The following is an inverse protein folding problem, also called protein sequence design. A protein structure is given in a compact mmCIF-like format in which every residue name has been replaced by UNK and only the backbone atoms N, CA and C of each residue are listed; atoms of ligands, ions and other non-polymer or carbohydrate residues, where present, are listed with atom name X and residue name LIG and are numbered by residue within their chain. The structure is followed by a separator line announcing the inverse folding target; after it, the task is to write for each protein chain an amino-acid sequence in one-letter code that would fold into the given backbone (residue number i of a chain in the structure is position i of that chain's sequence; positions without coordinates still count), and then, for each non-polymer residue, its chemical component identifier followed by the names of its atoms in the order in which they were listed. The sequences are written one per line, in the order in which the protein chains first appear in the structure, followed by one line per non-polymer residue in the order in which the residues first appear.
data_IF_221124709015
#
_entry.id   IF_221124709015
#
_cell.length_a   1.000
_cell.length_b   1.000
_cell.length_c   1.000
_cell.angle_alpha   90.00
_cell.angle_beta   90.00
_cell.angle_gamma   90.00
#
_symmetry.space_group_name_H-M   'P 1'
#
loop_
_entity.id
_entity.type
_entity.pdbx_description
1 polymer ?
#
# COMPACT_ATOMS: atom_id res chain seq x y z
N UNK A 1 -9.55 -23.68 -21.78
CA UNK A 1 -10.18 -23.30 -21.21
C UNK A 1 -9.45 -22.15 -20.57
N UNK A 2 -8.54 -20.93 -20.85
CA UNK A 2 -7.64 -20.06 -20.34
C UNK A 2 -7.36 -18.33 -20.68
N UNK A 3 -8.76 -18.15 -22.36
CA UNK A 3 -8.73 -16.98 -22.10
C UNK A 3 -9.49 -15.90 -22.24
N UNK A 4 -8.64 -14.78 -20.92
CA UNK A 4 -9.34 -14.05 -20.60
C UNK A 4 -9.22 -12.80 -20.88
N UNK A 5 -9.11 -12.04 -22.63
CA UNK A 5 -9.04 -10.62 -22.38
C UNK A 5 -7.74 -10.56 -23.48
N UNK A 6 -8.26 -10.50 -24.94
CA UNK A 6 -7.19 -10.04 -25.68
C UNK A 6 -7.12 -8.58 -26.09
N UNK A 7 -5.71 -7.66 -25.82
CA UNK A 7 -5.84 -6.46 -25.55
C UNK A 7 -5.19 -6.41 -26.97
N UNK A 8 -5.33 -5.91 -28.22
CA UNK A 8 -4.67 -5.98 -30.16
C UNK A 8 -3.85 -7.21 -30.24
N UNK A 9 -4.58 -8.40 -29.79
CA UNK A 9 -3.94 -9.65 -29.98
C UNK A 9 -3.37 -10.23 -28.88
N UNK A 10 -2.89 -9.57 -28.14
CA UNK A 10 -1.90 -10.10 -26.89
C UNK A 10 -2.97 -10.55 -25.83
N UNK A 11 -2.25 -11.50 -25.77
CA UNK A 11 -3.41 -12.68 -24.86
C UNK A 11 -2.23 -12.60 -23.78
N UNK A 12 -3.10 -12.18 -22.63
CA UNK A 12 -2.24 -11.91 -21.37
C UNK A 12 -3.11 -13.00 -19.92
N UNK A 13 -2.75 -13.99 -19.71
CA UNK A 13 -2.80 -14.68 -18.08
C UNK A 13 -2.96 -13.75 -17.00
N UNK A 14 -4.14 -12.67 -16.79
CA UNK A 14 -4.17 -11.88 -15.54
C UNK A 14 -3.88 -13.04 -14.25
N UNK A 15 -4.34 -14.08 -14.49
CA UNK A 15 -4.41 -14.83 -12.98
C UNK A 15 -2.73 -15.34 -12.70
N UNK A 16 -2.45 -15.36 -13.90
CA UNK A 16 -0.97 -16.13 -13.31
C UNK A 16 -0.44 -15.08 -12.98
N UNK A 17 -0.19 -13.42 -13.94
CA UNK A 17 0.12 -12.31 -13.44
C UNK A 17 -0.38 -12.00 -11.82
N UNK A 18 -1.32 -11.96 -11.82
CA UNK A 18 -2.05 -11.44 -10.62
C UNK A 18 -0.90 -12.65 -9.32
N UNK A 19 -1.49 -13.59 -9.45
CA UNK A 19 -0.70 -15.53 -8.57
C UNK A 19 0.91 -14.76 -8.33
N UNK A 20 1.66 -14.62 -9.05
CA UNK A 20 3.53 -14.40 -9.57
C UNK A 20 3.44 -12.96 -8.51
N UNK A 21 2.75 -12.04 -8.54
CA UNK A 21 3.00 -10.70 -7.86
C UNK A 21 2.35 -10.97 -6.61
N UNK A 22 0.97 -11.97 -6.24
CA UNK A 22 0.72 -12.09 -4.31
C UNK A 22 2.08 -12.54 -4.17
N UNK A 23 2.86 -13.47 -4.55
CA UNK A 23 3.94 -14.48 -3.73
C UNK A 23 5.06 -13.43 -3.53
N UNK A 24 5.01 -12.33 -4.65
CA UNK A 24 5.99 -10.94 -4.68
C UNK A 24 5.73 -10.46 -2.89
N UNK A 25 4.43 -9.88 -3.22
CA UNK A 25 3.98 -9.10 -2.19
C UNK A 25 3.86 -9.72 -0.64
N UNK A 26 3.60 -11.15 -0.41
CA UNK A 26 4.03 -11.66 0.45
C UNK A 26 5.24 -11.92 1.05
N UNK A 27 6.21 -11.83 -0.19
CA UNK A 27 7.34 -11.76 0.02
C UNK A 27 8.51 -10.75 1.05
N UNK A 28 7.55 -9.76 0.26
CA UNK A 28 8.05 -8.11 0.75
C UNK A 28 7.63 -8.26 2.50
N UNK A 29 6.58 -8.27 2.61
CA UNK A 29 5.82 -8.53 3.70
C UNK A 29 6.69 -9.45 4.61
N UNK A 30 7.05 -10.62 4.36
CA UNK A 30 8.07 -11.36 5.34
C UNK A 30 9.00 -11.09 5.47
N UNK A 31 10.51 -10.32 4.70
CA UNK A 31 11.18 -9.60 4.37
C UNK A 31 11.62 -8.09 5.58
N UNK A 32 10.37 -7.07 5.28
CA UNK A 32 9.76 -6.13 5.93
C UNK A 32 9.64 -5.39 7.05
N UNK A 33 8.08 -6.51 6.90
CA UNK A 33 7.33 -5.78 8.17
C UNK A 33 7.11 -7.05 8.97
N UNK A 34 7.49 -8.14 8.87
CA UNK A 34 7.67 -8.96 10.43
C UNK A 34 8.36 -8.32 11.70
N UNK A 35 8.13 -8.85 12.76
CA UNK A 35 8.69 -8.48 13.72
C UNK A 35 10.32 -8.74 13.87
N UNK A 36 10.42 -10.12 13.17
CA UNK A 36 11.70 -10.18 12.61
C UNK A 36 12.69 -9.71 11.65
N UNK A 37 11.79 -8.93 11.04
CA UNK A 37 12.29 -7.81 10.17
C UNK A 37 12.59 -6.63 10.75
N UNK A 38 11.93 -6.22 11.66
CA UNK A 38 12.31 -4.87 12.03
C UNK A 38 13.84 -4.56 13.72
N UNK A 39 13.98 -6.54 13.39
CA UNK A 39 15.45 -6.68 14.15
C UNK A 39 16.53 -6.25 13.92
N UNK A 40 16.55 -6.33 12.18
CA UNK A 40 17.66 -6.25 11.27
C UNK A 40 18.41 -4.79 11.55
N UNK A 41 19.59 -4.70 11.33
CA UNK A 41 20.63 -3.69 11.15
C UNK A 41 20.27 -2.77 9.67
N UNK A 42 20.26 -1.80 9.94
CA UNK A 42 19.81 -0.86 8.81
C UNK A 42 20.96 -0.81 7.21
N UNK A 43 22.07 -1.45 7.37
CA UNK A 43 22.28 -1.86 6.43
C UNK A 43 21.87 -3.38 5.49
N UNK A 44 21.46 -4.72 6.55
CA UNK A 44 20.57 -5.43 6.08
C UNK A 44 19.44 -5.30 5.59
N UNK A 45 18.64 -4.42 5.96
CA UNK A 45 17.37 -3.89 5.68
C UNK A 45 17.65 -2.91 4.13
N UNK A 46 18.53 -2.46 3.99
CA UNK A 46 18.93 -1.67 2.39
C UNK A 46 18.97 -2.95 1.77
N UNK A 47 19.20 -3.79 2.09
CA UNK A 47 19.55 -5.04 1.41
C UNK A 47 18.60 -5.86 0.85
N UNK A 48 17.66 -6.12 1.80
CA UNK A 48 16.07 -6.48 1.75
C UNK A 48 15.17 -5.46 0.67
N UNK A 49 15.17 -4.39 1.10
CA UNK A 49 14.74 -3.35 0.12
C UNK A 49 14.68 -3.70 -0.88
N UNK A 50 16.52 -3.54 -1.54
CA UNK A 50 16.84 -3.46 -2.64
C UNK A 50 16.45 -5.14 -3.40
N UNK A 51 16.34 -6.00 -2.96
CA UNK A 51 15.81 -7.37 -3.24
C UNK A 51 14.48 -7.05 -3.18
N UNK A 52 13.38 -6.80 -2.72
CA UNK A 52 12.26 -6.41 -2.69
C UNK A 52 12.22 -5.66 -3.93
N UNK A 53 12.40 -4.52 -4.06
CA UNK A 53 12.83 -3.88 -5.48
C UNK A 53 12.50 -3.91 -6.40
N UNK A 54 13.45 -5.27 -6.73
CA UNK A 54 14.48 -5.87 -7.85
C UNK A 54 12.98 -6.72 -8.41
N UNK A 55 12.77 -7.63 -7.23
CA UNK A 55 11.70 -7.95 -7.74
C UNK A 55 10.31 -7.50 -7.97
N UNK A 56 10.10 -6.72 -7.56
CA UNK A 56 8.31 -5.88 -7.99
C UNK A 56 9.06 -4.91 -9.64
N UNK A 57 10.04 -5.03 -9.78
CA UNK A 57 10.61 -4.27 -10.85
C UNK A 57 10.86 -5.82 -12.46
N UNK A 58 10.96 -6.19 -12.15
CA UNK A 58 11.88 -7.52 -12.76
C UNK A 58 9.90 -8.37 -13.25
N UNK A 59 9.57 -8.24 -12.03
CA UNK A 59 7.66 -8.65 -12.31
C UNK A 59 6.87 -7.59 -13.09
N UNK A 60 7.23 -6.34 -13.18
CA UNK A 60 6.66 -5.25 -14.43
C UNK A 60 7.53 -5.63 -15.06
N UNK A 61 8.17 -6.16 -15.85
CA UNK A 61 8.85 -6.12 -17.16
C UNK A 61 8.51 -7.63 -17.90
N UNK A 62 7.84 -8.40 -17.02
CA UNK A 62 7.02 -9.55 -17.13
C UNK A 62 5.76 -9.39 -18.12
N UNK A 63 5.33 -8.59 -17.59
CA UNK A 63 3.93 -7.69 -18.48
C UNK A 63 3.95 -7.40 -19.36
N UNK A 64 3.40 -7.29 -20.30
CA UNK A 64 3.73 -6.75 -22.30
C UNK A 64 3.34 -5.28 -21.87
N UNK A 65 3.60 -4.34 -22.80
CA UNK A 65 4.50 -3.25 -22.30
C UNK A 65 3.05 -1.87 -22.40
N UNK A 66 2.25 -2.71 -23.24
CA UNK A 66 0.83 -2.17 -23.13
C UNK A 66 0.11 -2.41 -21.88
N UNK A 67 0.29 -3.16 -21.49
CA UNK A 67 -0.18 -3.90 -20.07
C UNK A 67 0.07 -3.47 -18.70
N UNK A 68 1.73 -2.77 -19.39
CA UNK A 68 2.66 -2.91 -17.82
C UNK A 68 2.06 -1.16 -16.90
N UNK A 69 1.78 -1.12 -15.37
CA UNK A 69 1.67 0.00 -14.65
C UNK A 69 2.59 1.07 -15.30
N UNK A 70 1.90 1.75 -16.16
CA UNK A 70 2.33 3.35 -16.41
C UNK A 70 1.52 4.38 -16.20
N UNK A 71 2.10 5.76 -16.36
CA UNK A 71 1.83 6.96 -15.49
C UNK A 71 0.41 7.23 -16.24
N UNK A 72 0.36 6.97 -17.74
CA UNK A 72 -0.91 7.29 -18.78
C UNK A 72 -1.66 6.19 -18.87
N UNK A 73 -2.76 5.65 -18.64
CA UNK A 73 -3.29 4.50 -19.09
C UNK A 73 -5.07 4.76 -19.55
N UNK A 74 -4.61 4.11 -21.24
CA UNK A 74 -5.64 4.37 -22.07
C UNK A 74 -6.53 3.58 -21.43
N UNK A 75 -7.80 3.80 -20.20
CA UNK A 75 -8.57 2.70 -20.25
C UNK A 75 -9.99 2.41 -21.53
N UNK A 76 -10.08 0.93 -21.94
CA UNK A 76 -11.52 0.72 -22.30
C UNK A 76 -12.48 0.25 -21.30
N UNK A 77 -13.58 0.48 -21.37
CA UNK A 77 -15.00 -0.10 -20.72
C UNK A 77 -15.13 -0.88 -20.51
N UNK A 78 -14.26 -2.21 -20.14
CA UNK A 78 -14.59 -3.93 -20.19
C UNK A 78 -14.13 -4.22 -18.98
N UNK A 79 -14.22 -5.58 -18.36
CA UNK A 79 -14.32 -6.31 -17.09
C UNK A 79 -12.64 -6.54 -17.01
N UNK A 80 -12.02 -6.80 -18.30
CA UNK A 80 -10.51 -6.67 -18.39
C UNK A 80 -9.17 -5.27 -17.83
N UNK A 81 -10.04 -4.41 -18.38
CA UNK A 81 -9.63 -3.07 -17.76
C UNK A 81 -9.35 -2.93 -16.51
N UNK A 82 -10.89 -2.71 -15.79
CA UNK A 82 -10.83 -3.17 -14.31
C UNK A 82 -9.85 -4.19 -13.67
N UNK A 83 -9.51 -5.45 -14.66
CA UNK A 83 -8.58 -6.18 -13.75
C UNK A 83 -7.11 -5.53 -13.85
N UNK A 84 -7.18 -5.23 -14.87
CA UNK A 84 -5.51 -4.22 -15.00
C UNK A 84 -5.76 -2.66 -13.88
N UNK A 85 -6.32 -2.18 -14.29
CA UNK A 85 -6.39 -1.44 -13.52
C UNK A 85 -6.12 -1.54 -11.45
N UNK A 86 -6.89 -2.25 -11.51
CA UNK A 86 -6.60 -3.44 -9.93
C UNK A 86 -5.60 -3.26 -9.72
N UNK A 87 -4.73 -4.38 -10.89
CA UNK A 87 -3.17 -4.37 -10.81
C UNK A 87 -2.69 -3.40 -10.83
N UNK A 88 -2.62 -2.14 -11.74
CA UNK A 88 -1.91 -1.19 -11.71
C UNK A 88 -1.78 -0.59 -10.21
N UNK A 89 -3.07 -0.55 -9.33
CA UNK A 89 -3.06 0.00 -8.17
C UNK A 89 -2.62 -0.96 -6.76
N UNK A 90 -2.57 -1.98 -6.76
CA UNK A 90 -1.96 -3.09 -6.31
C UNK A 90 0.19 -2.54 -6.50
N UNK A 91 0.26 -2.99 -7.63
CA UNK A 91 1.45 -2.97 -7.66
C UNK A 91 2.00 -1.36 -7.15
N UNK A 92 1.69 0.06 -7.66
CA UNK A 92 2.03 1.21 -7.48
C UNK A 92 1.90 1.49 -5.69
N UNK A 93 0.97 0.89 -5.11
CA UNK A 93 0.75 0.52 -3.65
C UNK A 93 1.52 0.27 -2.58
N UNK A 94 2.11 -1.38 -3.53
CA UNK A 94 3.47 -2.11 -2.71
C UNK A 94 4.52 -1.50 -3.11
N UNK A 95 4.63 -0.84 -4.27
CA UNK A 95 6.12 0.17 -3.82
C UNK A 95 6.21 0.69 -3.57
N UNK A 96 4.96 2.16 -3.42
CA UNK A 96 4.96 3.38 -2.55
C UNK A 96 5.15 2.96 -1.08
N UNK A 97 5.17 1.54 -0.45
CA UNK A 97 5.22 1.09 0.78
C UNK A 97 6.75 0.69 1.18
N UNK A 98 7.27 0.56 -0.04
CA UNK A 98 9.11 0.43 0.48
C UNK A 98 9.44 1.60 1.41
N UNK A 99 8.67 2.79 0.66
CA UNK A 99 9.34 4.06 1.26
C UNK A 99 9.59 4.22 3.01
N UNK A 100 8.86 3.69 3.77
CA UNK A 100 8.44 3.69 5.03
C UNK A 100 10.17 2.96 5.32
N UNK A 101 10.33 1.86 4.85
CA UNK A 101 11.47 0.80 5.24
C UNK A 101 12.54 1.65 4.66
N UNK A 102 12.28 2.58 3.68
CA UNK A 102 13.74 2.85 3.62
C UNK A 102 14.10 4.16 4.35
N UNK A 103 12.94 4.42 4.93
CA UNK A 103 13.45 6.49 5.75
C UNK A 103 13.75 5.51 6.88
N UNK A 104 13.26 4.33 7.06
CA UNK A 104 13.95 3.78 8.51
C UNK A 104 15.05 3.12 8.47
N UNK A 105 15.77 2.37 7.57
CA UNK A 105 17.04 1.90 6.88
C UNK A 105 17.91 3.23 7.17
N UNK A 106 17.63 4.30 6.81
CA UNK A 106 18.31 5.40 6.51
C UNK A 106 18.52 5.92 8.39
N UNK A 107 17.62 6.15 8.79
CA UNK A 107 17.75 6.61 10.27
C UNK A 107 18.67 5.16 11.00
N UNK A 108 18.48 4.52 10.97
CA UNK A 108 19.16 3.54 11.46
C UNK A 108 20.55 3.58 11.22
N UNK A 109 20.69 3.75 9.71
CA UNK A 109 22.37 3.48 9.79
C UNK A 109 22.95 5.05 10.03
N UNK A 110 22.47 6.12 9.99
CA UNK A 110 22.93 7.41 10.41
C UNK A 110 23.11 7.42 12.33
N UNK A 111 22.52 6.04 12.76
CA UNK A 111 22.63 6.19 14.06
C UNK A 111 23.86 5.13 14.46
N UNK A 112 23.62 4.47 13.51
CA UNK A 112 24.55 3.16 13.86
C UNK A 112 26.25 3.32 12.83
N UNK A 113 26.10 4.44 11.97
CA UNK A 113 27.84 4.67 11.44
C UNK A 113 28.20 6.26 11.48
N UNK A 114 27.89 6.52 13.05
CA UNK A 114 28.95 8.04 13.01
C UNK A 114 30.36 7.56 12.11
N UNK A 115 30.38 7.78 11.13
CA UNK A 115 31.35 7.86 10.06
C UNK A 115 32.01 6.96 9.02
N UNK A 116 31.07 5.78 8.78
CA UNK A 116 31.25 4.76 7.78
C UNK A 116 30.52 4.12 7.04
N UNK A 117 29.65 4.75 6.43
CA UNK A 117 28.61 4.31 5.54
C UNK A 117 28.91 4.63 4.29
N UNK A 118 29.40 3.42 3.42
CA UNK A 118 29.49 3.75 1.92
C UNK A 118 28.58 4.59 1.14
N UNK A 119 29.08 5.55 0.46
CA UNK A 119 27.98 6.16 -0.45
C UNK A 119 26.87 5.75 -1.36
N UNK A 120 27.40 4.23 -1.79
CA UNK A 120 27.35 3.61 -2.48
C UNK A 120 25.62 3.52 -2.25
N UNK A 121 25.92 2.88 -0.70
CA UNK A 121 24.41 2.67 -0.10
C UNK A 121 23.19 3.80 0.39
N UNK A 122 23.69 4.72 -0.09
CA UNK A 122 23.01 5.99 0.72
C UNK A 122 22.43 6.15 -1.09
N UNK A 123 23.07 6.07 -1.86
CA UNK A 123 22.81 6.12 -3.18
C UNK A 123 21.26 5.57 -4.05
N UNK A 124 21.56 4.53 -3.27
CA UNK A 124 20.67 3.13 -3.93
C UNK A 124 19.38 3.26 -2.96
N UNK A 125 19.53 4.04 -1.83
CA UNK A 125 18.32 4.18 -0.51
C UNK A 125 17.66 5.43 -1.09
N UNK A 126 18.27 6.40 -1.52
CA UNK A 126 17.71 7.64 -2.39
C UNK A 126 16.79 7.41 -3.39
N UNK A 127 17.60 6.53 -4.42
CA UNK A 127 16.40 5.55 -5.87
C UNK A 127 15.44 5.17 -5.34
N UNK A 128 15.70 4.31 -4.37
CA UNK A 128 14.15 3.68 -3.88
C UNK A 128 13.53 4.71 -3.37
N UNK A 129 13.50 5.64 -2.78
CA UNK A 129 12.73 6.40 -1.86
C UNK A 129 12.23 7.53 -3.39
N UNK A 130 12.54 7.55 -4.19
CA UNK A 130 12.32 8.21 -5.51
C UNK A 130 11.37 7.43 -5.97
N UNK A 131 11.78 6.27 -6.50
CA UNK A 131 10.97 5.18 -7.18
C UNK A 131 9.21 4.97 -6.44
N UNK A 132 9.71 4.61 -4.93
CA UNK A 132 8.37 4.57 -4.02
C UNK A 132 7.66 5.41 -4.09
N UNK A 133 7.92 7.14 -4.14
CA UNK A 133 7.01 8.46 -4.14
C UNK A 133 6.70 8.37 -5.78
N UNK A 134 7.50 8.24 -6.84
CA UNK A 134 6.63 8.13 -8.28
C UNK A 134 5.39 7.07 -8.15
N UNK A 135 5.79 5.99 -7.46
CA UNK A 135 4.75 4.75 -7.66
C UNK A 135 3.17 5.17 -6.92
N UNK A 136 3.57 5.75 -5.54
CA UNK A 136 2.88 6.70 -4.80
C UNK A 136 1.66 7.62 -5.66
N UNK A 137 2.64 8.70 -6.27
CA UNK A 137 1.62 9.46 -7.55
C UNK A 137 0.82 8.91 -8.23
N UNK A 138 1.60 8.02 -8.93
CA UNK A 138 0.85 7.08 -9.92
C UNK A 138 -0.44 6.64 -9.52
N UNK A 139 -0.58 6.07 -8.23
CA UNK A 139 -1.72 5.88 -8.08
C UNK A 139 -2.34 6.45 -7.71
N UNK A 140 -2.14 7.69 -7.30
CA UNK A 140 -3.46 9.02 -7.24
C UNK A 140 -3.41 9.35 -8.85
N UNK A 141 -3.21 9.19 -9.71
CA UNK A 141 -3.28 9.57 -10.97
C UNK A 141 -4.49 8.57 -11.41
N UNK A 142 -3.92 7.58 -11.12
CA UNK A 142 -5.43 6.23 -11.44
C UNK A 142 -6.86 6.13 -10.91
N UNK A 143 -6.80 7.16 -10.05
CA UNK A 143 -8.30 7.90 -9.66
C UNK A 143 -9.06 8.43 -10.71
N UNK A 144 -8.52 9.22 -11.64
CA UNK A 144 -9.36 9.55 -12.85
C UNK A 144 -10.14 8.10 -13.36
N UNK A 145 -9.33 6.97 -13.77
CA UNK A 145 -10.12 5.83 -14.14
C UNK A 145 -10.82 5.27 -13.26
N UNK A 146 -11.65 5.63 -12.32
CA UNK A 146 -12.56 4.56 -11.61
C UNK A 146 -13.68 4.79 -11.61
N UNK A 147 -14.00 6.29 -11.66
CA UNK A 147 -15.44 6.29 -12.20
C UNK A 147 -15.90 6.01 -13.41
N UNK A 148 -15.30 5.87 -14.38
CA UNK A 148 -15.49 4.60 -15.31
C UNK A 148 -15.96 3.05 -15.24
N UNK A 149 -16.03 2.93 -13.90
CA UNK A 149 -16.01 1.41 -13.68
C UNK A 149 -17.38 1.41 -12.79
N UNK A 150 -17.97 2.45 -12.40
CA UNK A 150 -19.00 2.09 -11.31
C UNK A 150 -19.02 1.59 -10.05
N UNK A 151 -19.72 1.95 -8.95
CA UNK A 151 -19.54 2.04 -7.57
C UNK A 151 -19.26 0.16 -6.89
N UNK A 152 -19.26 -0.67 -7.68
CA UNK A 152 -18.99 -1.73 -6.86
C UNK A 152 -17.27 -2.16 -7.33
N UNK A 153 -16.44 -1.91 -8.25
CA UNK A 153 -15.32 -1.44 -8.67
C UNK A 153 -14.56 -0.61 -7.60
N UNK A 154 -15.24 0.58 -7.47
CA UNK A 154 -14.53 1.92 -6.62
C UNK A 154 -14.31 1.22 -5.30
N UNK A 155 -15.64 0.19 -4.86
CA UNK A 155 -15.41 -0.50 -3.24
C UNK A 155 -14.30 -1.16 -3.24
N UNK A 156 -13.77 -2.12 -4.57
CA UNK A 156 -12.89 -3.24 -4.45
C UNK A 156 -11.39 -2.03 -4.66
N UNK A 157 -11.36 -1.23 -4.84
CA UNK A 157 -9.85 -0.48 -4.87
C UNK A 157 -9.89 0.74 -3.64
N UNK A 158 -10.97 1.26 -2.87
CA UNK A 158 -10.62 2.33 -1.78
C UNK A 158 -9.71 2.05 -1.17
N UNK A 159 -9.17 0.92 -0.57
CA UNK A 159 -8.00 0.83 0.21
C UNK A 159 -7.26 1.79 -0.45
N UNK A 160 -6.25 1.00 -1.60
CA UNK A 160 -5.25 1.86 -2.48
C UNK A 160 -4.99 2.96 -2.27
N UNK A 161 -5.61 3.89 -2.77
CA UNK A 161 -5.41 5.09 -2.66
C UNK A 161 -5.34 5.81 -1.13
N UNK A 162 -6.39 5.00 -0.29
CA UNK A 162 -5.78 5.32 1.30
C UNK A 162 -4.48 4.84 1.78
N UNK A 163 -3.60 3.98 1.22
CA UNK A 163 -2.82 3.41 1.68
C UNK A 163 -1.39 3.98 1.48
N UNK A 164 -1.32 5.01 0.16
CA UNK A 164 -0.70 5.76 -0.24
C UNK A 164 0.11 7.34 0.28
N UNK A 165 -0.91 7.67 1.24
CA UNK A 165 -1.33 8.89 1.51
C UNK A 165 -0.11 8.85 2.67
N UNK A 166 0.19 8.02 3.53
CA UNK A 166 1.30 7.66 4.45
C UNK A 166 3.17 7.94 3.47
N UNK A 167 2.62 7.95 2.75
CA UNK A 167 4.05 7.52 1.82
C UNK A 167 4.17 9.17 0.97
N UNK A 168 3.67 10.22 0.96
CA UNK A 168 3.09 11.50 0.44
C UNK A 168 3.27 12.34 1.88
N UNK A 169 2.69 12.17 2.90
CA UNK A 169 2.56 12.69 4.29
C UNK A 169 4.37 12.94 4.63
N UNK A 170 4.75 11.52 4.43
CA UNK A 170 5.94 11.21 5.21
C UNK A 170 7.22 12.18 3.92
N UNK A 171 6.93 12.23 2.36
CA UNK A 171 7.66 12.83 1.74
C UNK A 171 7.58 14.65 1.90
N UNK A 172 6.47 15.06 2.44
CA UNK A 172 6.18 16.45 2.48
C UNK A 172 6.69 16.92 3.69
N UNK A 173 6.78 16.26 4.91
CA UNK A 173 7.48 16.06 6.09
C UNK A 173 9.06 16.18 6.48
N UNK A 174 9.58 15.10 4.70
CA UNK A 174 11.00 15.16 4.48
C UNK A 174 11.52 16.85 3.97
N UNK A 175 10.59 17.20 2.96
CA UNK A 175 11.37 18.14 1.99
C UNK A 175 9.88 19.23 1.83
N UNK A 176 10.02 20.30 2.57
CA UNK A 176 9.07 21.31 2.52
C UNK A 176 9.47 21.95 1.38
N UNK A 177 9.30 21.55 -0.04
CA UNK A 177 9.77 22.58 -1.74
C UNK A 177 8.60 22.59 -2.34
N UNK A 178 8.76 22.37 -3.95
CA UNK A 178 7.85 23.10 -4.39
C UNK A 178 7.10 21.13 -4.97
N UNK A 179 7.75 20.48 -4.19
CA UNK A 179 6.82 19.12 -4.47
C UNK A 179 5.71 18.49 -3.80
N UNK A 180 6.29 19.16 -2.58
CA UNK A 180 4.87 19.52 -1.57
C UNK A 180 3.94 19.65 -1.64
N UNK A 181 3.98 20.69 -2.48
CA UNK A 181 2.67 21.22 -2.59
C UNK A 181 1.73 20.15 -3.62
N UNK A 182 2.47 19.39 -4.61
CA UNK A 182 1.31 18.91 -5.57
C UNK A 182 1.55 17.71 -4.52
N UNK A 183 2.41 16.95 -3.95
CA UNK A 183 2.20 16.21 -2.86
C UNK A 183 0.78 16.30 -1.75
N UNK A 184 0.73 17.55 -1.51
CA UNK A 184 -0.79 17.60 -0.66
C UNK A 184 -2.05 17.80 -1.43
N UNK A 185 -1.82 18.18 -2.57
CA UNK A 185 -3.13 18.05 -3.56
C UNK A 185 -3.07 16.53 -3.86
N UNK A 186 -2.68 15.94 -3.93
CA UNK A 186 -2.45 14.36 -4.21
C UNK A 186 -3.41 13.48 -3.05
N UNK A 187 -2.76 14.34 -1.81
CA UNK A 187 -3.54 13.74 -0.34
C UNK A 187 -4.86 13.97 -0.25
N UNK A 188 -5.30 15.32 -0.57
CA UNK A 188 -6.31 16.09 -1.00
C UNK A 188 -7.40 15.54 -1.72
N UNK A 189 -6.92 15.22 -3.12
CA UNK A 189 -7.41 13.98 -3.93
C UNK A 189 -7.84 12.78 -3.61
N UNK A 190 -7.26 12.13 -2.70
CA UNK A 190 -7.82 10.73 -2.21
C UNK A 190 -8.63 11.45 -1.11
N UNK A 191 -8.71 12.30 -0.14
CA UNK A 191 -9.51 12.59 0.81
C UNK A 191 -10.96 12.95 0.22
N UNK A 192 -10.92 13.66 -0.90
CA UNK A 192 -12.14 13.59 -1.57
C UNK A 192 -12.58 12.91 -2.19
N UNK A 193 -11.91 11.75 -3.29
CA UNK A 193 -12.32 10.52 -3.36
C UNK A 193 -13.00 9.19 -2.26
N UNK A 194 -12.06 9.64 -1.34
CA UNK A 194 -12.49 8.28 0.01
C UNK A 194 -14.07 9.31 0.59
N UNK A 195 -14.67 10.44 0.57
CA UNK A 195 -15.79 11.29 1.24
C UNK A 195 -16.53 11.03 0.11
N UNK A 196 -16.23 11.31 -1.13
CA UNK A 196 -17.71 10.26 -2.10
C UNK A 196 -17.90 9.34 -1.86
N UNK A 197 -17.04 8.26 -1.73
CA UNK A 197 -17.54 7.16 -1.35
C UNK A 197 -18.31 7.16 -0.34
N UNK A 198 -17.90 7.59 0.64
CA UNK A 198 -18.75 7.50 1.88
C UNK A 198 -20.04 8.18 2.03
N UNK A 199 -19.85 9.30 1.25
CA UNK A 199 -21.11 9.88 1.00
C UNK A 199 -22.25 8.72 0.01
N UNK A 200 -22.19 7.73 -0.82
CA UNK A 200 -22.82 6.87 -1.19
C UNK A 200 -23.32 6.00 0.10
N UNK A 201 -22.78 5.68 1.18
CA UNK A 201 -23.33 4.31 2.08
C UNK A 201 -21.80 4.74 3.13
N UNK A 202 -22.49 5.26 4.41
CA UNK A 202 -22.46 5.46 5.86
C UNK A 202 -21.85 4.51 6.78
N UNK A 203 -21.09 4.48 7.63
CA UNK A 203 -20.76 3.33 8.51
C UNK A 203 -19.93 2.05 8.23
N UNK A 204 -19.13 2.65 7.18
CA UNK A 204 -18.43 1.44 6.78
C UNK A 204 -16.95 1.46 7.52
N UNK A 205 -15.75 0.66 7.20
CA UNK A 205 -14.76 1.50 7.36
C UNK A 205 -14.08 2.50 6.48
N UNK A 206 -14.88 2.92 5.47
CA UNK A 206 -14.11 3.92 4.86
C UNK A 206 -14.30 5.14 5.19
N UNK A 207 -15.39 5.50 6.61
CA UNK A 207 -15.43 6.58 7.34
C UNK A 207 -14.47 6.36 7.80
N UNK A 208 -13.70 5.81 8.67
CA UNK A 208 -12.08 5.34 9.19
C UNK A 208 -11.25 6.05 8.47
N UNK A 209 -11.13 5.57 7.21
CA UNK A 209 -9.92 5.89 6.06
C UNK A 209 -10.36 7.52 5.91
N UNK A 210 -11.47 8.04 5.75
CA UNK A 210 -11.84 9.79 5.82
C UNK A 210 -11.08 10.28 6.39
N UNK A 211 -11.41 10.07 8.46
CA UNK A 211 -10.99 10.36 8.67
C UNK A 211 -9.11 10.42 9.24
N UNK A 212 -8.61 9.29 9.17
CA UNK A 212 -7.69 9.31 8.84
C UNK A 212 -6.59 10.24 8.27
N UNK A 213 -7.14 9.97 7.04
CA UNK A 213 -6.68 10.44 5.57
C UNK A 213 -7.09 12.24 5.92
N UNK A 214 -7.86 12.59 6.32
CA UNK A 214 -8.17 13.64 6.81
C UNK A 214 -7.10 14.30 7.66
N UNK A 215 -6.90 13.81 9.15
CA UNK A 215 -6.24 14.06 9.81
C UNK A 215 -4.30 14.49 9.30
N UNK A 216 -4.06 13.58 8.51
CA UNK A 216 -2.87 13.64 7.59
C UNK A 216 -2.56 14.48 6.78
N UNK A 217 -3.63 15.12 5.88
CA UNK A 217 -3.91 16.42 5.27
C UNK A 217 -3.93 17.51 6.19
N UNK A 218 -4.40 17.58 7.09
CA UNK A 218 -4.36 18.97 7.69
C UNK A 218 -2.76 18.75 8.72
N UNK A 219 -2.39 17.69 9.22
CA UNK A 219 -0.85 17.78 9.64
C UNK A 219 0.05 18.02 8.14
N UNK A 220 -0.09 17.53 7.23
CA UNK A 220 0.96 18.18 5.91
C UNK A 220 0.58 19.90 5.92
N UNK A 221 -0.68 19.79 5.71
CA UNK A 221 -1.43 21.39 5.97
C UNK A 221 -0.28 22.65 6.79
N UNK A 222 -0.47 21.85 7.97
CA UNK A 222 0.45 22.64 8.79
C UNK A 222 1.49 22.41 8.80
N UNK A 223 2.18 21.15 8.39
CA UNK A 223 3.80 21.19 8.22
C UNK A 223 4.39 22.18 7.20
N UNK A 224 3.54 22.51 6.11
CA UNK A 224 3.96 23.10 5.13
C UNK A 224 3.55 24.54 5.30
N UNK A 225 2.56 25.00 6.31
CA UNK A 225 2.67 26.21 6.76
C UNK A 225 3.73 26.81 7.40
N UNK A 226 4.39 25.84 8.58
CA UNK A 226 5.02 26.20 9.66
C UNK A 226 6.42 26.30 9.14
N UNK A 227 7.04 25.64 7.84
CA UNK A 227 8.44 25.64 7.13
C UNK A 227 8.40 26.92 7.16
N UNK A 228 9.81 27.11 7.81
CA UNK A 228 10.47 28.57 8.15
C UNK A 228 11.50 28.43 6.66
N UNK A 229 11.06 29.71 5.84
CA UNK A 229 12.11 29.68 4.70
C UNK A 229 13.75 29.46 4.70
N UNK A 230 14.00 28.87 5.40
CA UNK A 230 15.52 28.64 6.25
C UNK A 230 15.65 27.37 7.12
N UNK A 231 16.25 26.10 6.49
CA UNK A 231 16.86 24.99 7.81
C UNK A 231 16.32 25.40 9.00
N UNK A 232 15.94 23.75 9.99
CA UNK A 232 16.57 22.77 10.23
C UNK A 232 15.13 22.29 11.27
N UNK A 233 14.75 21.11 11.52
CA UNK A 233 13.95 20.12 11.83
C UNK A 233 14.15 19.21 13.07
N UNK A 234 13.23 19.20 13.94
CA UNK A 234 13.62 18.49 14.75
C UNK A 234 12.88 16.72 14.73
N UNK A 235 13.45 15.90 15.59
CA UNK A 235 13.03 14.05 15.51
C UNK A 235 11.98 13.87 14.92
N UNK A 236 11.22 13.38 13.98
CA UNK A 236 10.02 12.85 13.98
C UNK A 236 9.95 11.30 14.58
N UNK A 237 9.23 11.77 16.06
CA UNK A 237 9.13 10.16 16.80
C UNK A 237 7.64 10.23 16.80
N UNK A 238 6.30 11.27 16.71
CA UNK A 238 5.28 10.74 16.97
C UNK A 238 4.58 10.81 15.27
N UNK A 239 4.90 10.96 14.56
CA UNK A 239 4.34 10.68 13.27
C UNK A 239 4.53 9.30 12.66
N UNK A 240 5.98 9.20 12.82
CA UNK A 240 6.24 7.80 12.72
C UNK A 240 5.93 6.20 12.93
N UNK A 241 5.57 6.73 13.89
CA UNK A 241 4.66 5.53 15.07
C UNK A 241 2.86 5.33 14.54
N UNK A 242 2.37 6.13 14.47
CA UNK A 242 1.22 6.22 13.38
C UNK A 242 1.18 5.90 12.29
N UNK A 243 2.17 5.57 11.31
CA UNK A 243 2.34 5.54 9.65
C UNK A 243 2.34 4.18 9.50
N UNK A 244 3.69 3.72 10.68
CA UNK A 244 3.90 2.40 10.46
C UNK A 244 3.06 1.36 11.78
N UNK A 245 2.46 1.98 12.15
CA UNK A 245 1.40 1.07 12.80
C UNK A 245 0.39 1.32 11.48
N UNK A 246 -0.25 2.13 11.15
CA UNK A 246 -1.04 1.72 9.56
C UNK A 246 -0.41 0.84 8.77
N UNK A 247 0.57 1.27 8.13
CA UNK A 247 1.31 0.23 7.14
C UNK A 247 1.47 -1.33 7.77
N UNK A 248 1.47 -1.52 8.85
CA UNK A 248 1.87 -2.72 9.74
C UNK A 248 0.28 -3.63 9.97
N UNK A 249 -1.07 -2.99 10.09
CA UNK A 249 -2.26 -3.20 10.10
C UNK A 249 -2.75 -3.38 8.80
N UNK A 250 -2.55 -2.36 7.92
CA UNK A 250 -3.20 -2.82 6.69
C UNK A 250 -2.31 -3.17 5.56
N UNK A 251 -0.83 -3.93 5.67
CA UNK A 251 0.14 -5.18 5.13
C UNK A 251 -0.20 -6.25 5.58
N UNK A 252 -0.97 -6.37 7.02
CA UNK A 252 -1.47 -7.24 7.45
C UNK A 252 -2.64 -7.91 6.77
N UNK A 253 -3.70 -7.02 6.78
CA UNK A 253 -5.04 -7.22 6.41
C UNK A 253 -4.88 -7.45 4.51
N UNK A 254 -3.46 -7.25 4.06
CA UNK A 254 -3.49 -7.74 2.46
C UNK A 254 -3.01 -9.09 2.42
N UNK A 255 -1.90 -9.45 3.79
CA UNK A 255 -1.40 -10.81 3.31
C UNK A 255 -2.23 -11.78 4.13
N UNK A 256 -3.74 -11.79 4.34
CA UNK A 256 -4.68 -12.49 5.04
C UNK A 256 -6.45 -11.54 4.72
N UNK A 257 -6.97 -11.87 3.55
CA UNK A 257 -7.84 -11.03 3.44
C UNK A 257 -9.26 -12.51 4.22
N UNK A 258 -9.42 -13.18 4.75
CA UNK A 258 -10.07 -13.84 5.68
C UNK A 258 -10.04 -13.77 7.12
N UNK A 259 -9.46 -12.37 7.78
CA UNK A 259 -9.55 -12.14 9.04
C UNK A 259 -10.06 -11.15 9.20
N UNK A 260 -11.63 -11.08 9.65
CA UNK A 260 -12.37 -10.27 10.28
C UNK A 260 -11.21 -8.83 10.65
N UNK A 261 -11.46 -7.65 10.72
CA UNK A 261 -11.39 -6.55 11.43
C UNK A 261 -11.57 -7.03 12.47
N UNK A 262 -10.63 -6.66 13.74
CA UNK A 262 -10.69 -7.22 15.23
C UNK A 262 -9.86 -6.07 15.46
N UNK A 263 -10.79 -4.97 15.35
CA UNK A 263 -10.28 -3.53 15.77
C UNK A 263 -9.84 -3.14 16.90
N UNK A 264 -8.81 -2.41 17.30
CA UNK A 264 -7.74 -1.98 17.78
C UNK A 264 -8.82 -1.89 19.24
N UNK A 265 -8.17 -2.17 20.58
CA UNK A 265 -9.15 -1.77 21.59
C UNK A 265 -9.14 -0.69 21.56
N UNK A 266 -9.72 -0.01 22.30
CA UNK A 266 -10.21 1.34 23.00
C UNK A 266 -10.82 0.53 23.96
N UNK A 267 -10.25 0.79 25.37
CA UNK A 267 -11.13 0.87 26.23
C UNK A 267 -12.31 1.63 26.80
N UNK A 268 -13.36 0.57 26.33
CA UNK A 268 -15.07 0.67 27.22
C UNK A 268 -15.32 -0.85 27.39
N UNK A 269 -15.93 -1.10 28.37
CA UNK A 269 -16.35 -2.03 29.09
C UNK A 269 -17.48 -2.19 28.47
N UNK A 270 -17.56 -3.55 27.60
CA UNK A 270 -18.57 -4.62 27.19
C UNK A 270 -18.53 -5.71 27.16
N UNK A 271 -19.48 -6.53 28.04
CA UNK A 271 -19.43 -7.47 28.82
C UNK A 271 -19.22 -9.14 28.25
N UNK A 272 -18.75 -10.15 28.38
CA UNK A 272 -18.61 -11.54 28.53
C UNK A 272 -19.55 -11.86 27.15
N UNK A 273 -19.59 -12.28 26.29
CA UNK A 273 -20.17 -13.76 25.87
C UNK A 273 -18.89 -14.82 25.14
N UNK A 274 -18.38 -15.85 26.03
CA UNK A 274 -18.18 -17.06 26.04
C UNK A 274 -19.27 -17.60 25.42
N UNK A 275 -19.82 -18.18 24.75
CA UNK A 275 -20.42 -19.58 23.91
C UNK A 275 -21.27 -19.11 22.89
N UNK A 276 -20.85 -20.29 21.96
CA UNK A 276 -20.92 -21.36 20.53
C UNK A 276 -20.13 -20.60 19.75
N UNK A 277 -19.34 -21.59 19.42
CA UNK A 277 -20.12 -22.55 18.20
C UNK A 277 -18.72 -23.41 17.71
N UNK A 278 -19.84 -24.59 18.47
CA UNK A 278 -18.89 -25.84 17.91
C UNK A 278 -19.09 -26.14 16.74
N UNK A 279 -18.25 -27.15 16.64
CA UNK A 279 -17.55 -27.94 15.08
C UNK A 279 -18.29 -28.52 14.98
N UNK A 280 -18.35 -28.64 13.43
CA UNK A 280 -19.13 -29.37 12.70
C UNK A 280 -18.61 -30.64 12.31
N UNK A 281 -18.97 -31.78 12.90
CA UNK A 281 -18.70 -33.36 12.66
C UNK A 281 -18.90 -33.85 11.27
N UNK A 282 -17.38 -34.45 10.74
CA UNK A 282 -17.51 -35.36 9.40
C UNK A 282 -18.29 -36.11 9.40
N UNK A 283 -19.51 -36.09 8.26
CA UNK A 283 -20.39 -36.75 7.66
C UNK A 283 -20.01 -38.37 7.98
N UNK A 284 -19.52 -39.14 7.61
CA UNK A 284 -19.20 -40.49 7.12
C UNK A 284 -20.38 -41.12 6.09
N UNK A 285 -20.02 -40.83 5.04
CA UNK A 285 -20.78 -42.05 3.90
C UNK A 285 -20.95 -43.15 4.33
N UNK A 286 -21.81 -44.08 4.89
CA UNK A 286 -22.00 -45.56 4.56
C UNK A 286 -22.61 -45.86 3.59
N UNK A 287 -22.03 -46.55 2.29
CA UNK A 287 -22.51 -47.01 1.51
C UNK A 287 -23.55 -48.72 2.18
N UNK A 288 -24.78 -48.94 1.19
CA UNK A 288 -25.16 -50.11 1.29
C UNK A 288 -24.42 -50.91 0.50
N UNK A 289 -24.64 -52.19 0.98
CA UNK A 289 -24.91 -53.35 0.03
C UNK A 289 -25.61 -54.70 0.83
N UNK A 290 -26.35 -55.18 0.13
CA UNK A 290 -27.00 -56.59 0.74
C UNK A 290 -26.41 -57.82 0.40
N UNK A 291 -26.60 -58.06 1.21
CA UNK A 291 -27.71 -59.83 1.08
C UNK A 291 -27.71 -60.28 2.48
#
# INVERSE_FOLDING_TARGET
MTNWGSFNGIEVNYLHAYARFSLIQRDVYRRLYTATATRKSGQDLIKEVKDCEAALLDWKKCIPIELQPQPKFSAGQNFFFQCILRLHFAYHCCYAQLHQICLHAKRLIEVEMIGNVSPDSIQDIEHCISGSLTAARSAVDLLEHVDKFGISFTWSIVYFPAAVVATLFAHILTHPNQDATADLRSIHQIVQFLKNVTAQEHGTYVDYLVSLCSDFEDAARQASRNAPSGCNRPPLDQGTASVSLLNNDLSRDFASPDQGFTGISGNTAFSDPQVAFQTPRTILCQTPKAM
#
